data_IF_295630999628
#
_entry.id   IF_295630999628
#
_cell.length_a   1.000
_cell.length_b   1.000
_cell.length_c   1.000
_cell.angle_alpha   90.00
_cell.angle_beta   90.00
_cell.angle_gamma   90.00
#
_symmetry.space_group_name_H-M   'P 1'
#
loop_
_entity.id
_entity.type
_entity.pdbx_description
1 polymer ?
#
# COMPACT_ATOMS: atom_id res chain seq x y z
N UNK A 1 24.81 1.23 -4.21
CA UNK A 1 23.62 1.34 -3.86
C UNK A 1 23.27 1.05 -4.77
N UNK A 2 22.46 -0.28 -4.45
CA UNK A 2 20.91 -0.75 -4.27
C UNK A 2 20.35 0.05 -4.11
N UNK A 3 18.94 0.82 -5.10
CA UNK A 3 17.65 1.08 -4.27
C UNK A 3 17.41 0.66 -2.83
N UNK A 4 16.81 1.25 -2.27
CA UNK A 4 16.56 0.23 -0.84
C UNK A 4 15.39 -0.38 -1.21
N UNK A 5 15.70 -1.41 -1.32
CA UNK A 5 14.63 -2.71 -1.45
C UNK A 5 13.42 -2.54 -0.16
N UNK A 6 12.38 -2.37 -0.82
CA UNK A 6 11.03 -2.40 0.44
C UNK A 6 10.33 -3.57 0.23
N UNK A 7 9.80 -4.57 1.18
CA UNK A 7 9.23 -5.98 1.01
C UNK A 7 7.81 -5.17 1.28
N UNK A 8 7.26 -6.03 0.42
CA UNK A 8 5.72 -5.60 -0.54
C UNK A 8 4.75 -5.55 1.00
N UNK A 9 4.56 -6.50 2.11
CA UNK A 9 4.08 -6.71 3.19
C UNK A 9 4.22 -5.47 3.70
N UNK A 10 5.07 -4.60 3.98
CA UNK A 10 5.41 -3.28 4.84
C UNK A 10 4.47 -2.13 4.48
N UNK A 11 4.04 -2.45 3.39
CA UNK A 11 3.33 -1.03 2.28
C UNK A 11 1.98 -1.56 1.92
N UNK A 12 1.85 -2.72 1.60
CA UNK A 12 0.12 -3.03 1.43
C UNK A 12 -0.50 -2.49 2.71
N UNK A 13 -1.30 -1.66 2.23
CA UNK A 13 -2.16 -1.01 3.27
C UNK A 13 -3.08 -2.60 4.33
N UNK A 14 -3.29 -3.32 3.56
CA UNK A 14 -3.98 -4.44 3.74
C UNK A 14 -3.42 -5.76 4.97
N UNK A 15 -2.19 -5.34 4.77
CA UNK A 15 -1.14 -5.91 5.73
C UNK A 15 -0.99 -5.09 6.26
N UNK A 16 -0.57 -4.24 6.53
CA UNK A 16 -0.32 -3.08 7.60
C UNK A 16 -1.46 -3.61 8.86
N UNK A 17 -2.68 -3.39 8.25
CA UNK A 17 -3.85 -3.52 8.95
C UNK A 17 -4.08 -4.84 9.74
N UNK A 18 -3.92 -5.69 8.85
CA UNK A 18 -4.18 -6.87 9.46
C UNK A 18 -3.18 -7.33 10.66
N UNK A 19 -2.10 -6.82 10.47
CA UNK A 19 -1.04 -7.10 11.37
C UNK A 19 -1.10 -6.70 12.72
N UNK A 20 -1.73 -4.97 12.77
CA UNK A 20 -2.27 -4.34 13.89
C UNK A 20 -3.34 -4.87 13.98
N UNK A 21 -4.49 -5.00 13.75
CA UNK A 21 -5.29 -5.67 14.51
C UNK A 21 -5.34 -6.98 14.97
N UNK A 22 -4.46 -7.65 14.63
CA UNK A 22 -3.93 -9.46 15.37
C UNK A 22 -3.12 -9.22 16.59
N UNK A 23 -2.52 -8.43 15.94
CA UNK A 23 -1.66 -7.86 17.59
C UNK A 23 -2.41 -6.92 19.04
N UNK A 24 -3.67 -6.64 18.66
CA UNK A 24 -4.42 -5.59 19.51
C UNK A 24 -5.15 -6.83 19.84
N UNK A 25 -5.74 -8.12 18.78
CA UNK A 25 -6.71 -9.09 19.23
C UNK A 25 -5.98 -10.29 20.17
N UNK A 26 -4.25 -9.84 20.01
CA UNK A 26 -3.60 -11.02 20.74
C UNK A 26 -3.56 -10.46 22.34
N UNK A 27 -3.59 -9.50 22.47
CA UNK A 27 -3.12 -8.64 23.51
C UNK A 27 -4.55 -8.66 24.17
N UNK A 28 -6.06 -8.41 23.40
CA UNK A 28 -6.96 -8.39 24.06
C UNK A 28 -7.68 -9.92 24.77
N UNK A 29 -7.06 -11.12 23.67
CA UNK A 29 -7.14 -12.16 24.65
C UNK A 29 -6.62 -12.34 25.98
N UNK A 30 -5.13 -11.91 26.13
CA UNK A 30 -4.40 -12.22 27.06
C UNK A 30 -4.39 -12.08 28.10
N UNK A 31 -5.39 -10.15 28.18
CA UNK A 31 -6.16 -9.73 29.23
C UNK A 31 -7.31 -10.33 29.44
N UNK A 32 -8.38 -11.22 28.74
CA UNK A 32 -9.41 -11.81 28.89
C UNK A 32 -8.62 -12.81 29.73
N UNK A 33 -7.83 -13.47 29.04
CA UNK A 33 -7.70 -15.03 30.09
C UNK A 33 -6.96 -14.70 31.29
N UNK A 34 -6.62 -13.63 31.65
CA UNK A 34 -5.86 -13.23 33.35
C UNK A 34 -7.00 -12.83 33.68
N UNK A 35 -8.03 -12.52 33.76
CA UNK A 35 -9.14 -11.64 34.45
C UNK A 35 -9.95 -13.28 34.49
N UNK A 36 -9.80 -14.02 33.86
CA UNK A 36 -11.14 -15.28 34.05
C UNK A 36 -10.54 -16.61 34.90
N UNK A 37 -8.70 -16.67 34.44
CA UNK A 37 -8.24 -17.20 35.81
C UNK A 37 -8.17 -16.86 37.33
N UNK A 38 -8.98 -15.93 37.51
CA UNK A 38 -9.13 -15.53 38.84
C UNK A 38 -10.46 -15.93 39.46
N UNK A 39 -11.32 -16.25 38.33
CA UNK A 39 -13.02 -17.02 39.18
C UNK A 39 -13.01 -18.11 38.47
N UNK A 40 -12.42 -18.91 39.15
CA UNK A 40 -12.83 -20.67 39.16
C UNK A 40 -12.17 -22.15 37.89
N UNK A 41 -11.43 -22.42 37.85
CA UNK A 41 -11.45 -24.04 37.18
C UNK A 41 -12.71 -24.10 36.59
N UNK A 42 -12.66 -24.20 35.03
CA UNK A 42 -13.42 -24.72 34.11
C UNK A 42 -12.52 -24.02 32.71
N UNK A 43 -11.60 -25.71 32.36
CA UNK A 43 -11.26 -25.53 31.00
C UNK A 43 -12.32 -25.65 29.90
N UNK A 44 -12.77 -24.38 29.94
CA UNK A 44 -14.02 -24.35 28.48
C UNK A 44 -12.49 -24.18 27.21
N UNK A 45 -12.64 -25.24 26.24
CA UNK A 45 -12.11 -24.99 25.08
C UNK A 45 -12.66 -23.28 24.46
N UNK A 46 -11.72 -22.49 24.96
CA UNK A 46 -11.32 -21.56 23.79
C UNK A 46 -10.61 -21.85 22.31
N UNK A 47 -11.95 -22.35 21.24
CA UNK A 47 -11.80 -22.99 19.86
C UNK A 47 -10.13 -22.12 19.54
N UNK A 48 -9.50 -23.03 18.52
CA UNK A 48 -7.53 -23.63 18.36
C UNK A 48 -8.47 -22.46 16.73
N UNK A 49 -9.74 -21.80 16.04
CA UNK A 49 -10.05 -21.15 15.33
C UNK A 49 -9.93 -19.90 15.35
N UNK A 50 -9.43 -19.20 16.76
CA UNK A 50 -8.62 -17.82 16.65
C UNK A 50 -7.32 -17.75 16.68
N UNK A 51 -6.51 -19.07 16.83
CA UNK A 51 -5.03 -18.93 16.24
C UNK A 51 -4.20 -18.71 15.40
N UNK A 52 -5.09 -18.75 14.42
CA UNK A 52 -4.65 -18.66 12.89
C UNK A 52 -4.81 -16.97 12.46
N UNK A 53 -3.81 -16.02 11.71
CA UNK A 53 -3.81 -14.85 11.32
C UNK A 53 -4.93 -14.77 10.77
N UNK A 54 -5.68 -15.35 9.53
CA UNK A 54 -6.37 -15.42 8.63
C UNK A 54 -7.84 -15.38 8.63
N UNK A 55 -7.99 -15.44 10.13
CA UNK A 55 -9.31 -15.43 10.62
C UNK A 55 -9.86 -13.31 10.69
N UNK A 56 -8.80 -12.61 10.69
CA UNK A 56 -9.45 -11.00 10.86
C UNK A 56 -10.50 -10.91 9.59
N UNK A 57 -11.39 -10.60 9.50
CA UNK A 57 -12.54 -9.72 8.11
C UNK A 57 -11.88 -8.80 8.23
N UNK A 58 -11.08 -8.33 6.95
CA UNK A 58 -10.81 -6.98 6.84
C UNK A 58 -11.15 -6.68 5.22
N UNK A 59 -12.26 -5.82 4.70
CA UNK A 59 -12.58 -5.84 3.11
C UNK A 59 -12.48 -4.32 2.78
N UNK A 60 -11.94 -3.91 1.80
CA UNK A 60 -12.11 -2.65 1.43
C UNK A 60 -13.04 -1.95 0.70
N UNK A 61 -13.68 -1.02 1.35
CA UNK A 61 -14.65 -0.50 0.61
C UNK A 61 -14.61 0.55 -0.07
N UNK A 62 -15.72 0.53 -1.60
CA UNK A 62 -15.98 1.77 -2.18
C UNK A 62 -17.41 2.32 -1.86
N UNK A 63 -17.52 3.72 -1.28
CA UNK A 63 -18.80 3.84 -1.30
C UNK A 63 -18.83 5.19 -2.71
N UNK A 64 -18.35 5.32 -3.05
CA UNK A 64 -18.39 6.10 -4.66
C UNK A 64 -17.05 7.55 -4.21
N UNK A 65 -16.78 7.56 -2.86
CA UNK A 65 -16.13 8.92 -2.40
C UNK A 65 -14.81 8.33 -3.04
N UNK A 66 -13.73 9.21 -3.40
CA UNK A 66 -12.65 9.33 -3.06
C UNK A 66 -11.61 8.78 -1.74
N UNK A 67 -11.52 7.68 -1.22
CA UNK A 67 -12.00 7.42 -0.23
C UNK A 67 -11.40 6.03 0.23
N UNK A 68 -9.87 5.78 0.84
CA UNK A 68 -9.34 4.48 0.92
C UNK A 68 -9.96 3.90 2.29
N UNK A 69 -10.69 3.51 2.65
CA UNK A 69 -11.62 2.79 3.89
C UNK A 69 -11.37 1.54 3.60
N UNK A 70 -11.01 0.87 4.84
CA UNK A 70 -11.10 -0.93 5.10
C UNK A 70 -12.00 -0.80 6.17
N UNK A 71 -12.65 -2.19 5.97
CA UNK A 71 -13.96 -2.54 7.03
C UNK A 71 -13.61 -3.47 7.65
N UNK A 72 -13.44 -3.68 9.04
CA UNK A 72 -13.47 -5.07 9.85
C UNK A 72 -14.46 -5.38 10.32
N UNK A 73 -15.06 -6.75 10.50
CA UNK A 73 -15.90 -7.52 11.27
C UNK A 73 -15.36 -8.23 12.38
N UNK A 74 -14.31 -7.93 13.27
CA UNK A 74 -13.24 -8.74 14.33
C UNK A 74 -14.59 -9.04 15.32
N UNK A 75 -15.06 -7.26 15.62
CA UNK A 75 -15.64 -7.48 17.08
C UNK A 75 -16.70 -8.30 17.57
N UNK A 76 -17.62 -8.23 16.02
CA UNK A 76 -18.71 -9.07 15.29
C UNK A 76 -18.59 -10.94 15.64
N UNK A 77 -16.78 -10.79 15.22
CA UNK A 77 -16.27 -12.27 15.72
C UNK A 77 -16.26 -12.55 16.90
N UNK A 78 -15.39 -11.81 17.41
CA UNK A 78 -15.23 -11.63 18.88
C UNK A 78 -16.02 -11.70 19.70
N UNK A 79 -17.51 -11.20 19.60
CA UNK A 79 -18.54 -11.23 20.49
C UNK A 79 -19.27 -12.33 20.40
N UNK A 80 -19.52 -13.12 19.11
CA UNK A 80 -19.86 -14.44 18.92
C UNK A 80 -19.15 -15.70 20.41
N UNK A 81 -18.25 -15.56 20.41
CA UNK A 81 -16.77 -16.12 20.86
C UNK A 81 -16.51 -15.94 22.26
N UNK A 82 -17.11 -14.75 22.86
CA UNK A 82 -16.94 -14.21 24.05
C UNK A 82 -18.21 -14.05 25.27
N UNK A 83 -19.44 -13.51 24.43
CA UNK A 83 -20.48 -13.58 24.64
C UNK A 83 -21.15 -11.91 25.16
N UNK A 84 -19.80 -11.07 24.58
CA UNK A 84 -19.70 -9.94 25.09
C UNK A 84 -20.56 -9.25 23.89
N UNK A 85 -21.09 -7.56 23.96
CA UNK A 85 -21.24 -7.24 23.28
C UNK A 85 -20.73 -6.52 22.17
N UNK A 86 -20.88 -6.46 20.63
CA UNK A 86 -20.12 -6.38 19.50
C UNK A 86 -19.72 -4.93 19.47
N UNK A 87 -20.47 -4.03 19.92
CA UNK A 87 -19.90 -2.78 20.02
C UNK A 87 -19.07 -2.59 21.06
N UNK A 88 -19.15 -2.94 22.50
CA UNK A 88 -18.54 -2.86 23.46
C UNK A 88 -16.65 -3.27 23.05
N UNK A 89 -17.08 -4.42 22.67
CA UNK A 89 -15.84 -4.90 21.84
C UNK A 89 -14.83 -4.09 20.85
N UNK A 90 -15.28 -3.48 20.03
CA UNK A 90 -15.30 -2.78 18.82
C UNK A 90 -14.45 -1.40 19.49
N UNK A 91 -15.70 -0.75 20.98
CA UNK A 91 -14.83 0.51 21.18
C UNK A 91 -13.69 0.11 22.29
N UNK A 92 -13.23 -0.79 22.46
CA UNK A 92 -12.13 -1.84 23.71
C UNK A 92 -11.04 -1.84 22.36
N UNK A 93 -11.22 -2.02 21.19
CA UNK A 93 -9.97 -2.24 20.15
C UNK A 93 -9.98 -0.96 19.71
N UNK A 94 -10.64 -0.29 19.67
CA UNK A 94 -10.38 1.18 19.18
C UNK A 94 -9.52 2.17 19.93
N UNK A 95 -9.97 1.89 21.48
CA UNK A 95 -9.67 2.25 22.40
C UNK A 95 -8.11 2.09 22.66
N UNK A 96 -7.74 0.42 22.33
CA UNK A 96 -6.64 0.08 22.78
C UNK A 96 -5.63 0.61 21.55
N UNK A 97 -6.28 0.93 20.22
CA UNK A 97 -5.61 1.37 19.13
C UNK A 97 -5.18 2.41 18.97
N UNK A 98 -5.55 3.63 19.83
CA UNK A 98 -5.70 5.02 19.61
C UNK A 98 -4.28 5.04 21.49
N UNK A 99 -4.45 4.24 22.39
CA UNK A 99 -3.63 4.09 23.18
C UNK A 99 -2.36 3.77 22.95
N UNK A 100 -2.16 2.86 22.25
CA UNK A 100 -0.69 2.11 21.21
C UNK A 100 -0.28 2.89 20.51
N UNK A 101 -0.89 4.11 19.67
CA UNK A 101 -0.24 5.09 18.44
C UNK A 101 0.55 6.32 20.03
N UNK A 102 -0.62 6.57 20.86
CA UNK A 102 0.04 7.69 21.79
C UNK A 102 1.34 7.15 22.50
N UNK A 103 1.65 5.79 23.05
CA UNK A 103 2.91 5.22 23.20
C UNK A 103 3.97 5.01 22.72
N UNK A 104 3.71 4.46 21.14
CA UNK A 104 5.20 4.50 20.47
C UNK A 104 5.37 6.20 20.10
N UNK A 105 4.40 6.63 20.15
CA UNK A 105 5.48 8.33 19.66
C UNK A 105 6.04 8.28 20.74
N UNK A 106 6.50 7.88 21.86
CA UNK A 106 7.19 8.66 22.90
C UNK A 106 8.62 7.65 22.68
N UNK A 107 8.57 6.44 22.00
CA UNK A 107 9.66 5.45 21.87
C UNK A 107 10.81 5.37 20.68
N UNK A 108 11.30 6.30 20.41
CA UNK A 108 11.70 6.47 19.13
C UNK A 108 12.71 7.09 19.06
N UNK A 109 14.16 6.65 19.59
CA UNK A 109 15.41 6.58 19.06
C UNK A 109 15.77 5.07 19.39
N UNK A 110 16.95 4.98 18.25
CA UNK A 110 17.91 3.84 18.47
C UNK A 110 17.47 2.48 17.39
N UNK A 111 17.84 2.20 16.39
CA UNK A 111 18.10 0.79 15.69
C UNK A 111 17.38 0.44 14.44
N UNK A 112 18.38 0.11 13.32
CA UNK A 112 18.07 -0.01 12.15
C UNK A 112 16.94 -1.64 11.99
N UNK A 113 16.84 -2.43 12.73
CA UNK A 113 15.34 -3.28 12.31
C UNK A 113 13.99 -2.49 12.87
N UNK A 114 14.18 -0.90 12.79
CA UNK A 114 13.20 -0.12 13.47
C UNK A 114 12.46 0.24 11.69
N UNK A 115 13.73 0.15 10.92
CA UNK A 115 13.19 0.65 9.20
C UNK A 115 12.02 0.52 8.56
N UNK A 116 11.91 -1.18 8.83
CA UNK A 116 10.40 -2.05 8.47
C UNK A 116 9.41 -1.49 9.36
N UNK A 117 9.42 -1.77 10.51
CA UNK A 117 8.24 -1.23 11.65
C UNK A 117 7.66 -0.39 11.63
N UNK A 118 8.90 1.20 11.55
CA UNK A 118 8.55 2.35 11.57
C UNK A 118 7.59 2.66 10.30
N UNK A 119 8.38 2.19 9.63
CA UNK A 119 7.36 2.38 8.05
C UNK A 119 5.60 2.06 8.13
N UNK A 120 5.66 0.73 8.38
CA UNK A 120 3.66 0.04 9.01
C UNK A 120 3.37 0.87 9.91
N UNK A 121 4.29 1.43 10.60
CA UNK A 121 4.10 2.44 11.91
C UNK A 121 4.04 3.74 12.24
N UNK A 122 4.23 4.49 11.21
CA UNK A 122 3.88 5.60 10.32
C UNK A 122 2.43 5.88 9.20
N UNK A 123 2.58 4.52 8.60
CA UNK A 123 1.66 4.51 7.90
C UNK A 123 -0.03 4.09 8.52
N UNK A 124 0.46 3.08 9.48
CA UNK A 124 -0.45 2.74 10.58
C UNK A 124 -1.12 4.09 11.90
N UNK A 125 -0.42 4.93 11.83
CA UNK A 125 -0.89 6.18 12.59
C UNK A 125 -1.60 7.24 11.94
N UNK A 126 -1.79 7.30 10.61
CA UNK A 126 -2.68 7.90 9.33
C UNK A 126 -3.86 7.14 9.33
N UNK A 127 -4.34 6.12 9.84
CA UNK A 127 -5.40 5.87 9.41
C UNK A 127 -6.62 6.75 10.72
N UNK A 128 -7.49 7.17 10.41
CA UNK A 128 -8.60 7.36 11.24
C UNK A 128 -9.55 6.07 11.52
N UNK A 129 -9.73 5.98 12.72
CA UNK A 129 -10.31 4.59 13.26
C UNK A 129 -11.87 4.71 13.74
N UNK A 130 -12.86 4.58 13.41
CA UNK A 130 -14.23 4.66 13.93
C UNK A 130 -14.68 3.04 14.00
N UNK A 131 -15.91 3.37 15.23
CA UNK A 131 -16.49 1.93 15.37
C UNK A 131 -18.05 2.42 14.81
N UNK A 132 -18.61 2.06 14.12
CA UNK A 132 -20.27 1.88 13.50
C UNK A 132 -20.96 0.82 13.89
N UNK A 133 -21.82 0.77 14.27
CA UNK A 133 -22.89 -0.29 14.82
C UNK A 133 -23.22 -1.52 13.82
N UNK A 134 -23.34 -2.49 13.88
CA UNK A 134 -23.71 -2.72 15.51
C UNK A 134 -22.55 -3.12 16.02
N UNK A 135 -21.40 -2.92 15.40
CA UNK A 135 -20.26 -3.32 15.73
C UNK A 135 -18.98 -3.68 14.62
N UNK A 136 -18.57 -2.41 13.79
CA UNK A 136 -18.16 -2.65 12.36
C UNK A 136 -17.12 -1.45 12.86
N UNK A 137 -15.35 -1.63 12.43
CA UNK A 137 -14.46 -1.34 13.01
C UNK A 137 -14.20 -0.12 11.38
N UNK A 138 -14.46 0.52 11.09
CA UNK A 138 -14.01 1.34 10.10
C UNK A 138 -12.67 2.35 9.92
N UNK A 139 -11.86 1.60 9.15
CA UNK A 139 -10.21 2.35 9.05
C UNK A 139 -10.46 3.24 7.92
N UNK A 140 -9.99 4.51 7.93
CA UNK A 140 -9.94 5.41 6.59
C UNK A 140 -8.47 6.00 6.84
N UNK A 141 -7.76 5.68 5.43
CA UNK A 141 -6.41 6.53 5.67
C UNK A 141 -6.61 7.99 5.46
N UNK A 142 -5.85 8.66 5.98
CA UNK A 142 -5.70 10.56 5.82
C UNK A 142 -4.74 10.60 4.11
N UNK A 143 -5.28 11.71 3.93
CA UNK A 143 -4.65 12.81 2.89
C UNK A 143 -3.00 12.35 3.26
N UNK A 144 -2.53 12.33 4.56
CA UNK A 144 -1.26 12.83 4.66
C UNK A 144 -0.53 11.20 4.59
N UNK A 145 -1.43 10.62 5.12
CA UNK A 145 -0.76 9.21 4.99
C UNK A 145 -0.37 8.38 3.74
N UNK A 146 -2.29 8.66 2.75
CA UNK A 146 -1.88 8.26 1.44
C UNK A 146 -0.57 9.16 0.38
N UNK A 147 -0.41 10.35 1.26
CA UNK A 147 0.93 11.19 0.19
C UNK A 147 2.02 10.42 0.56
N UNK A 148 2.10 9.63 1.83
CA UNK A 148 3.25 9.65 2.09
C UNK A 148 3.35 8.22 1.69
N UNK A 149 2.25 7.39 1.97
CA UNK A 149 2.69 6.05 0.66
C UNK A 149 2.48 6.12 -0.35
N UNK A 150 2.40 6.98 -0.98
CA UNK A 150 2.68 7.41 -2.46
C UNK A 150 4.08 7.28 -2.58
N UNK A 151 4.69 8.69 -2.07
CA UNK A 151 5.70 8.55 -1.93
C UNK A 151 6.73 7.63 -1.83
N UNK A 152 6.58 6.21 -0.96
CA UNK A 152 7.08 5.62 -0.42
C UNK A 152 7.15 4.56 -1.82
N UNK A 153 6.46 4.82 -2.61
CA UNK A 153 6.23 3.70 -3.99
C UNK A 153 6.82 4.02 -4.95
N UNK A 154 7.44 5.98 -5.20
CA UNK A 154 8.47 6.35 -6.02
C UNK A 154 9.71 6.00 -5.71
N UNK A 155 9.89 6.05 -4.44
CA UNK A 155 11.51 6.21 -4.01
C UNK A 155 12.16 5.09 -3.96
N UNK A 156 11.47 3.89 -3.23
CA UNK A 156 11.70 2.38 -3.27
C UNK A 156 11.21 1.51 -4.39
N UNK A 157 12.26 0.24 -4.52
CA UNK A 157 11.78 -0.96 -5.35
C UNK A 157 11.25 -1.96 -4.19
N UNK A 158 9.92 -2.17 -5.10
CA UNK A 158 8.98 -3.25 -4.41
C UNK A 158 9.58 -4.63 -4.40
N UNK A 159 10.11 -5.53 -3.45
CA UNK A 159 10.22 -6.50 -3.53
C UNK A 159 8.89 -7.24 -3.12
N UNK A 160 8.67 -8.88 -3.40
CA UNK A 160 8.17 -9.63 -2.57
C UNK A 160 8.72 -10.31 -1.96
N UNK A 161 8.08 -10.89 -0.71
CA UNK A 161 9.04 -11.74 0.56
C UNK A 161 9.29 -12.81 -0.38
N UNK A 162 10.29 -13.40 0.53
CA UNK A 162 10.98 -15.24 -0.33
C UNK A 162 9.84 -16.00 -0.55
N UNK A 163 9.28 -15.94 0.74
CA UNK A 163 8.00 -17.07 0.85
C UNK A 163 6.98 -16.76 -0.14
N UNK A 164 6.70 -15.59 -0.34
CA UNK A 164 5.79 -15.41 -1.70
C UNK A 164 6.20 -16.28 -2.64
N UNK A 165 7.94 -15.80 -3.30
CA UNK A 165 8.40 -16.35 -4.12
C UNK A 165 7.90 -18.19 -4.74
N UNK A 166 8.16 -18.72 -3.82
CA UNK A 166 8.20 -20.06 -3.51
C UNK A 166 6.59 -20.50 -3.85
N UNK A 167 5.67 -19.87 -3.39
CA UNK A 167 4.45 -20.53 -3.68
C UNK A 167 3.88 -19.85 -4.96
N UNK A 168 4.47 -19.11 -5.78
CA UNK A 168 4.01 -19.10 -7.37
C UNK A 168 4.46 -20.38 -8.35
N UNK A 169 3.21 -21.32 -8.47
CA UNK A 169 3.42 -22.31 -9.32
C UNK A 169 3.61 -21.92 -10.70
N UNK A 170 4.49 -21.87 -10.63
CA UNK A 170 5.11 -21.42 -12.45
C UNK A 170 3.99 -22.22 -13.04
N UNK A 171 3.55 -21.75 -14.23
CA UNK A 171 2.11 -22.45 -14.84
C UNK A 171 2.58 -22.23 -16.03
N UNK A 172 2.63 -23.25 -16.78
CA UNK A 172 2.94 -24.09 -17.60
C UNK A 172 2.78 -23.32 -19.27
N UNK A 173 4.20 -23.14 -19.80
CA UNK A 173 4.68 -22.05 -20.88
C UNK A 173 2.95 -21.92 -21.87
N UNK A 174 2.55 -22.75 -22.17
CA UNK A 174 0.68 -23.13 -22.56
C UNK A 174 -0.16 -21.72 -22.35
N UNK A 175 0.09 -21.32 -20.34
CA UNK A 175 -0.71 -20.51 -20.33
C UNK A 175 -0.12 -18.66 -20.40
N UNK A 176 0.91 -19.11 -20.34
CA UNK A 176 1.72 -17.69 -21.17
C UNK A 176 1.63 -17.16 -22.56
N UNK A 177 1.74 -18.26 -23.36
CA UNK A 177 1.34 -18.24 -24.58
C UNK A 177 -0.26 -17.80 -24.59
N UNK A 178 -1.01 -18.32 -24.12
CA UNK A 178 -2.92 -17.74 -24.16
C UNK A 178 -2.95 -16.46 -23.78
N UNK A 179 -1.78 -16.13 -22.76
CA UNK A 179 -2.34 -14.40 -21.93
C UNK A 179 -1.38 -13.46 -23.11
N UNK A 180 -0.59 -13.84 -23.80
CA UNK A 180 0.69 -13.19 -24.52
C UNK A 180 0.07 -11.42 -25.00
N UNK A 181 -1.50 -11.36 -25.32
CA UNK A 181 -1.34 -9.85 -25.33
C UNK A 181 -1.90 -9.24 -24.32
N UNK A 182 -2.37 -9.72 -22.87
CA UNK A 182 -2.11 -9.24 -21.85
C UNK A 182 -1.03 -8.60 -21.33
N UNK A 183 0.08 -9.65 -21.33
CA UNK A 183 1.73 -9.83 -21.05
C UNK A 183 1.97 -8.22 -21.53
N UNK A 184 1.88 -8.71 -23.17
CA UNK A 184 2.08 -7.22 -23.43
C UNK A 184 1.89 -5.99 -23.39
N UNK A 185 0.54 -5.73 -23.40
CA UNK A 185 0.20 -4.55 -22.69
C UNK A 185 0.27 -4.34 -21.23
N UNK A 186 0.32 -5.13 -20.00
CA UNK A 186 1.37 -4.72 -19.56
C UNK A 186 2.92 -4.33 -19.42
N UNK A 187 3.89 -5.21 -20.79
CA UNK A 187 5.17 -4.59 -20.83
C UNK A 187 4.99 -3.24 -21.23
N UNK A 188 4.20 -2.98 -22.37
CA UNK A 188 3.36 -1.53 -22.63
C UNK A 188 3.73 -0.46 -21.90
N UNK A 189 2.64 -0.86 -21.53
CA UNK A 189 2.12 -0.12 -19.97
C UNK A 189 3.51 0.66 -19.35
N UNK A 190 3.97 -0.18 -18.99
CA UNK A 190 5.26 -0.14 -18.04
C UNK A 190 6.72 0.77 -18.87
N UNK A 191 6.66 0.27 -20.21
CA UNK A 191 7.76 0.98 -21.17
C UNK A 191 6.85 2.80 -21.39
N UNK A 192 5.53 2.75 -21.43
CA UNK A 192 5.63 3.86 -21.56
C UNK A 192 5.04 4.96 -20.34
N UNK A 193 5.32 4.16 -19.45
CA UNK A 193 5.65 4.94 -18.10
C UNK A 193 6.89 5.38 -17.89
N UNK A 194 8.02 4.35 -18.57
CA UNK A 194 9.28 4.88 -18.64
C UNK A 194 9.62 5.96 -19.67
N UNK A 195 9.07 5.93 -20.76
CA UNK A 195 9.24 6.77 -21.92
C UNK A 195 8.57 8.48 -20.90
N UNK A 196 7.47 8.45 -20.39
CA UNK A 196 6.78 9.83 -19.96
C UNK A 196 7.94 10.39 -18.69
N UNK A 197 8.46 9.16 -17.80
CA UNK A 197 9.90 9.85 -17.01
C UNK A 197 10.64 10.29 -17.63
N UNK A 198 10.95 9.58 -18.63
CA UNK A 198 12.26 10.55 -19.85
C UNK A 198 12.03 11.66 -20.05
N UNK A 199 10.60 11.70 -20.64
CA UNK A 199 10.43 13.04 -21.12
C UNK A 199 10.56 14.30 -20.62
N UNK A 200 10.12 13.40 -18.91
CA UNK A 200 9.63 14.81 -17.93
C UNK A 200 11.47 15.21 -17.27
N UNK A 201 12.44 14.59 -17.39
CA UNK A 201 13.42 15.02 -17.15
C UNK A 201 14.01 15.58 -18.38
N UNK A 202 14.15 15.63 -19.56
CA UNK A 202 14.16 16.76 -20.61
C UNK A 202 13.33 17.67 -20.11
N UNK A 203 11.98 17.84 -20.39
CA UNK A 203 11.42 18.54 -19.91
C UNK A 203 11.64 19.91 -18.75
N UNK A 204 12.98 19.24 -18.30
CA UNK A 204 13.10 19.78 -16.72
C UNK A 204 11.75 20.14 -15.74
N UNK A 205 10.89 19.63 -16.08
CA UNK A 205 9.70 19.41 -14.94
C UNK A 205 10.25 18.65 -13.53
N UNK A 206 11.32 17.94 -13.47
CA UNK A 206 11.80 17.20 -12.19
C UNK A 206 13.30 18.59 -11.80
N UNK A 207 13.62 19.42 -12.49
CA UNK A 207 14.72 19.81 -11.99
C UNK A 207 14.39 20.94 -10.78
N UNK A 208 12.88 21.22 -10.67
CA UNK A 208 12.66 21.67 -9.11
C UNK A 208 12.76 21.08 -8.11
N UNK A 209 13.18 19.56 -8.49
CA UNK A 209 13.14 18.03 -7.10
C UNK A 209 14.79 18.19 -7.01
N UNK A 210 15.14 17.77 -5.71
CA UNK A 210 16.49 17.78 -5.97
C UNK A 210 17.38 16.77 -6.64
N UNK A 211 18.77 16.74 -7.02
CA UNK A 211 19.17 15.93 -8.01
C UNK A 211 19.65 14.22 -7.42
N UNK A 212 19.35 14.04 -6.37
CA UNK A 212 19.08 13.09 -5.31
C UNK A 212 18.12 12.03 -5.74
N UNK A 213 16.42 13.09 -5.77
CA UNK A 213 15.47 12.34 -6.31
C UNK A 213 15.33 11.52 -7.49
N UNK A 214 16.29 12.35 -8.57
CA UNK A 214 16.72 12.50 -10.21
C UNK A 214 17.51 11.13 -10.42
N UNK A 215 18.36 10.73 -8.99
CA UNK A 215 19.81 10.12 -9.64
C UNK A 215 18.99 8.42 -9.32
N UNK A 216 18.04 8.30 -8.73
CA UNK A 216 17.08 7.56 -8.23
C UNK A 216 15.81 7.00 -9.31
N UNK A 217 15.68 7.71 -10.25
CA UNK A 217 14.97 7.34 -11.62
C UNK A 217 15.55 6.78 -12.57
N UNK A 218 16.91 6.17 -13.20
CA UNK A 218 17.42 6.50 -13.86
C UNK A 218 18.38 5.10 -13.57
N UNK A 219 18.46 4.17 -12.59
CA UNK A 219 19.99 3.59 -12.42
C UNK A 219 19.35 1.97 -11.72
N UNK A 220 20.07 0.86 -12.41
CA UNK A 220 20.26 -0.13 -11.16
C UNK A 220 21.42 -0.47 -10.87
N UNK A 221 22.06 0.75 -10.82
CA UNK A 221 23.60 0.84 -10.46
C UNK A 221 23.82 2.30 -9.64
N UNK A 222 24.55 2.28 -8.94
CA UNK A 222 24.79 3.56 -7.51
C UNK A 222 25.95 4.43 -8.21
N UNK A 223 25.58 5.22 -7.93
CA UNK A 223 26.40 6.87 -7.79
C UNK A 223 26.54 7.46 -6.37
N UNK A 224 28.28 7.55 -6.00
CA UNK A 224 28.28 8.34 -5.09
C UNK A 224 28.19 9.59 -4.81
N UNK A 225 27.65 10.52 -4.25
CA UNK A 225 27.47 12.17 -4.01
C UNK A 225 26.50 12.48 -2.89
N UNK A 226 26.50 13.40 -2.34
CA UNK A 226 26.23 13.79 -1.30
C UNK A 226 25.19 13.90 -1.19
N UNK A 227 24.50 13.13 0.32
CA UNK A 227 23.16 13.36 0.57
C UNK A 227 22.57 15.00 1.50
N UNK A 228 21.81 14.91 0.15
CA UNK A 228 20.79 16.26 0.38
C UNK A 228 19.14 15.34 0.53
N UNK A 229 18.54 15.87 1.46
CA UNK A 229 17.56 15.05 1.28
C UNK A 229 16.26 15.91 -0.04
N UNK A 230 15.76 14.92 -0.66
CA UNK A 230 15.00 14.80 -1.90
C UNK A 230 13.76 15.57 -1.52
N UNK A 231 13.36 16.84 -2.15
CA UNK A 231 11.80 17.70 -2.05
C UNK A 231 11.13 16.50 -2.34
N UNK A 232 10.60 16.30 -1.53
CA UNK A 232 9.60 15.44 -1.67
C UNK A 232 8.57 15.88 -2.89
N UNK A 233 7.80 15.17 -3.49
CA UNK A 233 6.79 15.39 -4.63
C UNK A 233 5.63 16.15 -3.99
N UNK A 234 5.13 17.37 -4.25
CA UNK A 234 4.20 18.04 -3.88
C UNK A 234 2.36 17.07 -4.18
N UNK A 235 2.28 15.97 -3.17
CA UNK A 235 1.07 15.37 -3.07
C UNK A 235 -0.23 16.15 -2.66
N UNK A 236 0.29 17.29 -1.30
CA UNK A 236 -0.62 17.27 -0.53
C UNK A 236 -0.54 19.08 -0.96
N UNK A 237 -1.44 19.57 -1.44
CA UNK A 237 -1.94 21.37 -1.17
C UNK A 237 -1.42 22.11 0.38
N UNK A 238 -1.85 23.21 -0.22
CA UNK A 238 -1.38 24.23 1.03
C UNK A 238 -2.27 24.01 2.07
N UNK A 239 -3.78 23.62 2.26
CA UNK A 239 -4.71 22.78 3.15
C UNK A 239 -4.71 21.58 3.42
N UNK A 240 -3.58 21.16 2.98
CA UNK A 240 -2.89 19.28 3.61
C UNK A 240 -4.10 18.52 2.99
N UNK A 241 -4.48 18.84 2.16
CA UNK A 241 -5.54 17.66 1.12
C UNK A 241 -4.66 17.35 -0.19
N UNK A 242 -5.02 16.31 -0.24
CA UNK A 242 -4.80 15.39 -1.83
C UNK A 242 -4.70 16.40 -3.05
N UNK A 243 -3.90 16.91 -3.88
CA UNK A 243 -4.28 17.75 -5.19
C UNK A 243 -4.98 17.20 -6.29
N UNK A 244 -5.16 15.68 -6.20
CA UNK A 244 -5.82 15.04 -7.25
C UNK A 244 -7.25 14.76 -6.87
N UNK A 245 -7.99 15.99 -7.98
CA UNK A 245 -9.20 16.02 -7.70
C UNK A 245 -10.06 15.65 -9.36
N UNK A 246 -8.92 14.95 -10.24
CA UNK A 246 -10.11 14.43 -11.67
C UNK A 246 -10.51 13.10 -11.33
N UNK A 247 -11.12 12.57 -11.21
CA UNK A 247 -11.87 11.01 -11.40
C UNK A 247 -10.65 10.03 -11.87
N UNK A 248 -10.12 10.40 -12.98
CA UNK A 248 -9.05 9.17 -13.68
C UNK A 248 -8.07 9.44 -12.52
N UNK A 249 -7.64 10.07 -11.78
CA UNK A 249 -6.22 9.98 -10.99
C UNK A 249 -6.67 9.80 -9.79
N UNK A 250 -7.83 9.43 -9.17
CA UNK A 250 -8.45 9.25 -8.01
C UNK A 250 -8.84 7.33 -8.41
N UNK A 251 -9.46 6.47 -9.54
CA UNK A 251 -9.38 5.41 -9.94
C UNK A 251 -8.06 4.96 -9.99
N UNK A 252 -7.13 5.38 -10.40
CA UNK A 252 -5.36 4.86 -10.69
C UNK A 252 -4.99 4.57 -9.31
N UNK A 253 -4.92 5.68 -8.13
CA UNK A 253 -4.37 6.02 -7.04
C UNK A 253 -5.16 4.80 -6.52
N UNK A 254 -6.75 4.25 -6.30
CA UNK A 254 -7.35 3.34 -5.76
C UNK A 254 -6.94 1.98 -6.06
N UNK A 255 -6.89 1.62 -7.75
CA UNK A 255 -6.26 0.52 -8.50
C UNK A 255 -4.91 0.53 -7.84
N UNK A 256 -4.17 1.27 -7.86
CA UNK A 256 -2.58 1.44 -7.24
C UNK A 256 -2.64 0.03 -5.64
N UNK A 257 -3.28 0.82 -4.59
CA UNK A 257 -3.60 0.10 -3.77
C UNK A 257 -4.03 -1.07 -3.68
N UNK A 258 -5.06 -1.07 -4.42
CA UNK A 258 -5.47 -2.42 -4.89
C UNK A 258 -5.04 -3.82 -5.29
N UNK A 259 -3.94 -3.19 -6.17
CA UNK A 259 -2.52 -3.79 -6.71
C UNK A 259 -1.62 -4.45 -5.71
N UNK A 260 -1.29 -3.58 -4.92
CA UNK A 260 -0.52 -3.46 -3.95
C UNK A 260 -0.47 -4.38 -2.96
N UNK A 261 -1.80 -4.09 -2.48
CA UNK A 261 -2.70 -5.20 -1.57
C UNK A 261 -2.81 -6.58 -1.93
N UNK A 262 -3.16 -6.93 -3.17
CA UNK A 262 -3.19 -8.38 -4.62
C UNK A 262 -1.96 -8.56 -4.41
N UNK A 263 -1.25 -8.00 -4.80
CA UNK A 263 0.72 -8.51 -4.81
C UNK A 263 1.15 -8.98 -3.31
N UNK A 264 0.40 -8.60 -2.29
CA UNK A 264 1.28 -8.85 -0.82
C UNK A 264 0.30 -10.02 -0.38
N UNK A 265 -1.13 -10.23 -1.02
CA UNK A 265 -1.90 -11.32 -0.60
C UNK A 265 -1.80 -12.48 -1.36
N UNK A 266 -1.62 -12.32 -2.97
CA UNK A 266 -1.67 -13.27 -3.77
C UNK A 266 -0.86 -14.51 -4.24
N UNK A 267 -1.09 -15.67 -3.64
CA UNK A 267 0.32 -17.23 -4.26
C UNK A 267 -0.12 -17.00 -5.56
N UNK A 268 -1.32 -16.67 -5.97
CA UNK A 268 -1.57 -17.06 -7.13
C UNK A 268 -1.68 -16.38 -8.84
N UNK A 269 -1.29 -16.65 -9.74
CA UNK A 269 -0.40 -15.47 -10.71
C UNK A 269 -1.76 -14.93 -11.83
N UNK A 270 -3.33 -16.12 -11.58
CA UNK A 270 -4.18 -15.05 -12.37
C UNK A 270 -4.97 -13.96 -11.91
N UNK A 271 -4.79 -14.03 -10.16
CA UNK A 271 -4.96 -12.64 -9.71
C UNK A 271 -4.22 -11.65 -9.97
N UNK A 272 -3.08 -11.65 -10.30
CA UNK A 272 -1.53 -10.92 -10.32
C UNK A 272 -1.88 -10.57 -11.95
N UNK A 273 -2.61 -11.13 -12.75
CA UNK A 273 -2.49 -10.63 -14.27
C UNK A 273 -3.88 -9.73 -13.99
N UNK A 274 -4.68 -10.13 -13.76
CA UNK A 274 -6.06 -9.33 -13.71
C UNK A 274 -5.64 -7.89 -12.71
N UNK A 275 -4.93 -8.09 -11.60
CA UNK A 275 -4.23 -6.58 -10.82
C UNK A 275 -3.42 -5.63 -12.16
N UNK A 276 -3.20 -6.36 -13.12
CA UNK A 276 -1.77 -5.64 -13.52
C UNK A 276 -2.84 -5.04 -15.02
N UNK A 277 -3.53 -6.37 -15.62
CA UNK A 277 -4.71 -5.31 -16.94
C UNK A 277 -5.13 -4.49 -15.93
N UNK A 278 -6.19 -4.42 -15.06
CA UNK A 278 -6.66 -3.19 -14.50
C UNK A 278 -6.39 -1.94 -13.97
N UNK A 279 -4.96 -2.38 -13.67
CA UNK A 279 -4.00 -1.14 -13.21
C UNK A 279 -3.27 -0.46 -14.68
N UNK A 280 -3.19 -1.25 -15.72
CA UNK A 280 -2.56 -0.73 -16.83
C UNK A 280 -3.99 -0.18 -17.94
N UNK A 281 -5.35 -0.37 -17.55
CA UNK A 281 -6.49 0.29 -18.23
C UNK A 281 -6.44 1.43 -17.55
N UNK A 282 -6.36 1.77 -16.20
CA UNK A 282 -6.59 2.94 -15.33
C UNK A 282 -5.47 4.22 -15.65
N UNK A 283 -4.22 3.23 -15.81
CA UNK A 283 -3.37 4.16 -16.12
C UNK A 283 -3.08 5.02 -17.26
N UNK A 284 -4.12 4.13 -18.64
CA UNK A 284 -4.71 4.29 -20.13
C UNK A 284 -5.68 5.84 -19.86
N UNK A 285 -6.69 5.08 -19.05
CA UNK A 285 -7.56 6.80 -18.87
C UNK A 285 -6.89 7.26 -18.11
N UNK A 286 -6.48 7.81 -17.56
CA UNK A 286 -5.24 8.55 -16.68
C UNK A 286 -4.54 9.22 -17.36
N UNK A 287 -4.10 8.58 -18.33
CA UNK A 287 -2.47 9.39 -19.04
C UNK A 287 -4.00 9.93 -20.58
N UNK A 288 -4.35 9.52 -20.79
CA UNK A 288 -5.42 10.05 -21.69
C UNK A 288 -6.30 11.38 -21.44
N UNK A 289 -7.34 11.33 -19.91
CA UNK A 289 -7.55 12.60 -19.11
C UNK A 289 -6.85 13.42 -18.49
N UNK A 290 -5.22 13.38 -18.31
CA UNK A 290 -4.55 13.82 -17.58
C UNK A 290 -3.21 14.44 -18.33
N UNK A 291 -3.20 15.76 -18.52
CA UNK A 291 -1.85 16.04 -19.14
C UNK A 291 -0.81 16.41 -18.16
N UNK A 292 0.20 15.91 -18.20
CA UNK A 292 1.05 15.77 -17.16
C UNK A 292 1.79 17.16 -18.10
N UNK A 293 2.35 17.37 -19.70
CA UNK A 293 3.32 17.98 -20.23
C UNK A 293 2.56 18.83 -20.75
N UNK A 294 1.55 19.26 -20.53
CA UNK A 294 0.60 20.58 -21.38
C UNK A 294 0.73 21.16 -20.29
N UNK A 295 1.01 23.15 -20.33
CA UNK A 295 0.41 23.74 -19.41
C UNK A 295 1.34 23.55 -18.16
N UNK A 296 2.97 23.12 -18.34
CA UNK A 296 3.50 23.01 -17.50
C UNK A 296 4.60 24.66 -17.45
N UNK A 297 4.60 25.58 -18.57
CA UNK A 297 4.77 26.54 -18.35
C UNK A 297 3.76 28.12 -17.92
N UNK A 298 2.43 27.45 -17.60
CA UNK A 298 1.57 28.90 -17.50
C UNK A 298 0.22 28.88 -15.77
N UNK A 299 0.11 27.53 -15.35
CA UNK A 299 -0.95 27.05 -14.31
C UNK A 299 -0.51 26.66 -12.87
N UNK A 300 -0.04 25.31 -12.84
CA UNK A 300 0.06 24.32 -12.00
C UNK A 300 1.11 23.55 -11.81
N UNK A 301 2.60 23.81 -11.99
CA UNK A 301 3.45 23.14 -11.78
C UNK A 301 3.42 21.72 -11.01
N UNK A 302 3.07 22.17 -9.62
CA UNK A 302 2.65 21.09 -8.63
C UNK A 302 1.96 20.27 -8.89
N UNK A 303 0.86 20.49 -9.56
CA UNK A 303 -0.20 19.16 -10.06
C UNK A 303 0.60 18.15 -10.79
N UNK A 304 1.06 18.89 -12.02
CA UNK A 304 2.17 18.26 -12.92
C UNK A 304 3.16 17.31 -12.15
N UNK A 305 3.75 17.61 -11.53
CA UNK A 305 4.83 17.02 -10.60
C UNK A 305 4.50 15.80 -9.84
N UNK A 306 3.15 16.25 -9.09
CA UNK A 306 2.24 15.04 -8.38
C UNK A 306 1.72 13.63 -8.99
N UNK A 307 1.35 14.39 -10.53
CA UNK A 307 1.04 13.78 -11.73
C UNK A 307 2.14 13.07 -12.05
N UNK A 308 3.12 13.41 -12.00
CA UNK A 308 4.61 12.46 -12.90
C UNK A 308 4.84 11.64 -11.38
N UNK A 309 4.56 11.52 -10.53
CA UNK A 309 4.61 11.25 -9.21
C UNK A 309 3.84 9.69 -9.39
N UNK A 310 2.09 9.80 -10.16
CA UNK A 310 1.50 8.80 -10.41
C UNK A 310 1.82 7.65 -11.43
N UNK A 311 2.98 8.41 -12.43
CA UNK A 311 3.57 7.61 -13.34
C UNK A 311 4.69 6.89 -12.64
N UNK A 312 5.19 7.46 -12.20
CA UNK A 312 6.49 6.75 -11.08
C UNK A 312 6.18 5.44 -10.06
N UNK A 313 5.19 5.96 -9.37
CA UNK A 313 4.52 4.69 -9.01
C UNK A 313 3.56 3.86 -9.16
N UNK A 314 3.37 4.02 -10.57
CA UNK A 314 2.74 3.10 -11.58
C UNK A 314 3.83 2.04 -12.41
N UNK A 315 4.84 2.82 -12.62
CA UNK A 315 6.10 1.93 -12.75
C UNK A 315 6.61 1.04 -12.14
N UNK A 316 7.05 1.27 -11.10
CA UNK A 316 7.52 0.85 -9.88
C UNK A 316 6.69 -0.45 -9.36
N UNK A 317 5.40 -0.25 -9.32
CA UNK A 317 4.30 -1.81 -9.23
C UNK A 317 4.42 -2.38 -9.94
N UNK A 318 4.00 -1.52 -11.62
CA UNK A 318 3.72 -2.71 -12.80
C UNK A 318 5.36 -3.10 -12.90
N UNK A 319 6.63 -2.62 -12.66
CA UNK A 319 7.74 -3.68 -12.30
C UNK A 319 7.86 -4.62 -11.82
N UNK A 320 7.36 -4.37 -10.07
CA UNK A 320 7.60 -5.65 -9.46
C UNK A 320 5.77 -6.52 -9.62
N UNK A 321 5.34 -6.21 -10.25
CA UNK A 321 3.88 -6.98 -10.70
C UNK A 321 5.09 -7.97 -11.63
N UNK A 322 5.20 -7.52 -12.82
CA UNK A 322 5.93 -7.92 -13.80
C UNK A 322 7.17 -9.28 -13.38
N UNK A 323 8.02 -8.53 -12.91
CA UNK A 323 9.33 -8.84 -12.35
C UNK A 323 9.39 -10.06 -11.61
N UNK A 324 8.41 -9.96 -10.32
CA UNK A 324 8.49 -10.37 -9.08
C UNK A 324 7.14 -11.16 -8.82
N UNK A 325 6.23 -10.83 -9.66
CA UNK A 325 4.67 -11.75 -9.57
C UNK A 325 4.33 -12.66 -10.67
N UNK A 326 5.18 -11.88 -11.91
CA UNK A 326 4.67 -13.11 -13.39
C UNK A 326 5.89 -13.55 -13.79
N UNK A 327 7.44 -13.16 -12.85
CA UNK A 327 8.61 -13.95 -13.08
C UNK A 327 8.76 -13.58 -14.78
N UNK A 328 8.08 -12.30 -15.47
CA UNK A 328 8.67 -11.84 -16.79
C UNK A 328 9.17 -10.61 -16.42
N UNK A 329 10.36 -9.99 -18.13
CA UNK A 329 10.84 -8.88 -17.80
C UNK A 329 9.99 -7.71 -18.35
N UNK A 330 10.75 -6.68 -17.42
CA UNK A 330 10.35 -5.00 -17.47
C UNK A 330 10.59 -4.03 -18.52
N UNK A 331 10.43 -4.30 -19.53
CA UNK A 331 11.33 -4.09 -20.30
C UNK A 331 10.88 -2.32 -20.28
N UNK A 332 12.12 -1.84 -20.55
CA UNK A 332 12.87 0.11 -20.59
C UNK A 332 11.31 0.28 -21.76
N UNK A 333 11.55 -0.14 -22.40
CA UNK A 333 11.47 0.31 -24.18
C UNK A 333 10.67 -0.95 -24.56
N UNK A 334 9.53 -0.55 -26.14
CA UNK A 334 8.52 -1.54 -26.47
C UNK A 334 8.33 -0.86 -27.83
#
# INVERSE_FOLDING_TARGET
>A
MKLLSIDIASIALKSVLLRRLQEIVYSLKEALRRDKVSDLSSEGYLSKDIEQPQTVPLTIINRGTFEIEYVSAIALKLSRLTGELSADLAQTIVAQTIGARLTESIKTVEDKAIARQSLSDALWRNFTVKVVPPGWIHLQLSDLGLASWLQILTERSIRLDDRSRENFVYENDNQLLRNSTKLFELQHTHARCCSQIYLAQQAELLSSLNPSTLSHFYSNEPQAGSVSMPKLLPWLDSNQSLRFQHPAEQRLIAQLVATVDTLSDAPFQPSILKAGETLSQNFIDFHAACRIFAEVKTADLDLAQARLGLVLATRNVLKALLEEGLAICAPLEL
#
